data_IF_477725467548
#
_entry.id   IF_477725467548
#
_cell.length_a   1.000
_cell.length_b   1.000
_cell.length_c   1.000
_cell.angle_alpha   90.00
_cell.angle_beta   90.00
_cell.angle_gamma   90.00
#
_symmetry.space_group_name_H-M   'P 1'
#
loop_
_entity.id
_entity.type
_entity.pdbx_description
1 polymer ?
#
# COMPACT_ATOMS: atom_id res chain seq x y z
N UNK A 1 -6.26 22.34 -8.88
CA UNK A 1 -6.63 21.42 -9.87
C UNK A 1 -6.90 20.57 -9.42
N UNK A 2 -7.64 19.50 -9.53
CA UNK A 2 -7.84 18.53 -8.59
C UNK A 2 -7.07 17.77 -8.23
N UNK A 3 -7.50 16.92 -7.21
CA UNK A 3 -6.41 15.21 -7.03
C UNK A 3 -7.12 14.69 -8.04
N UNK A 4 -6.31 13.65 -8.98
CA UNK A 4 -6.80 13.36 -10.14
C UNK A 4 -7.74 11.78 -8.45
N UNK A 5 -8.70 11.18 -9.35
CA UNK A 5 -9.37 10.27 -8.80
C UNK A 5 -8.81 8.63 -8.59
N UNK A 6 -7.81 8.83 -9.65
CA UNK A 6 -6.57 7.25 -9.48
C UNK A 6 -5.99 7.78 -8.09
N UNK A 7 -5.45 8.52 -7.99
CA UNK A 7 -4.43 9.04 -6.86
C UNK A 7 -5.23 8.69 -5.79
N UNK A 8 -6.64 8.89 -5.56
CA UNK A 8 -7.39 9.31 -3.71
C UNK A 8 -8.12 7.90 -3.40
N UNK A 9 -8.39 7.10 -4.76
CA UNK A 9 -8.48 5.56 -4.55
C UNK A 9 -7.40 4.73 -4.48
N UNK A 10 -6.35 4.78 -5.16
CA UNK A 10 -5.17 4.16 -4.61
C UNK A 10 -4.83 4.25 -3.27
N UNK A 11 -4.81 5.52 -2.71
CA UNK A 11 -4.56 5.56 -1.45
C UNK A 11 -5.46 5.10 -0.31
N UNK A 12 -6.24 5.30 -0.68
CA UNK A 12 -7.24 4.90 0.23
C UNK A 12 -7.65 3.61 0.14
N UNK A 13 -7.06 2.80 -0.69
CA UNK A 13 -7.19 1.32 -0.95
C UNK A 13 -5.76 1.18 -0.08
N UNK A 14 -4.99 1.61 -0.56
CA UNK A 14 -3.62 0.78 0.89
C UNK A 14 -3.51 1.04 1.95
N UNK A 15 -4.24 2.07 2.38
CA UNK A 15 -4.61 2.77 3.58
C UNK A 15 -5.31 1.21 4.37
N UNK A 16 -6.49 1.44 3.62
CA UNK A 16 -7.32 0.27 4.04
C UNK A 16 -6.93 -1.62 4.16
N UNK A 17 -5.71 -1.46 3.03
CA UNK A 17 -5.32 -2.99 2.71
C UNK A 17 -4.32 -2.96 4.06
N UNK A 18 -3.58 -1.70 4.19
CA UNK A 18 -2.55 -1.72 5.70
C UNK A 18 -3.63 -1.79 7.09
N UNK A 19 -4.79 -1.10 7.31
CA UNK A 19 -5.43 -1.21 8.71
C UNK A 19 -6.01 -3.15 8.55
N UNK A 20 -6.43 -3.38 7.35
CA UNK A 20 -6.84 -4.95 7.41
C UNK A 20 -6.00 -6.14 7.96
N UNK A 21 -4.80 -5.56 7.12
CA UNK A 21 -3.43 -6.90 7.50
C UNK A 21 -2.97 -6.43 9.28
N UNK A 22 -3.15 -5.03 9.74
CA UNK A 22 -3.12 -4.87 11.00
C UNK A 22 -4.00 -5.40 12.25
N UNK A 23 -4.99 -5.27 11.61
CA UNK A 23 -6.39 -6.07 12.23
C UNK A 23 -5.94 -7.61 12.23
N UNK A 24 -5.44 -8.37 11.48
CA UNK A 24 -5.20 -9.57 11.31
C UNK A 24 -4.01 -9.97 12.59
N UNK A 25 -3.26 -9.39 12.32
CA UNK A 25 -2.08 -9.55 13.39
C UNK A 25 -2.61 -9.81 14.57
N UNK A 26 -3.21 -8.18 15.23
CA UNK A 26 -3.91 -8.26 16.30
C UNK A 26 -5.16 -9.16 16.36
N UNK A 27 -6.17 -9.57 15.73
CA UNK A 27 -6.50 -10.61 16.01
C UNK A 27 -5.95 -12.17 16.05
N UNK A 28 -4.71 -12.76 15.56
CA UNK A 28 -4.27 -13.50 15.86
C UNK A 28 -3.27 -13.64 16.97
N UNK A 29 -3.07 -12.53 17.67
CA UNK A 29 -2.59 -12.33 18.99
C UNK A 29 -3.58 -12.58 20.11
N UNK A 30 -4.90 -11.99 20.01
CA UNK A 30 -5.71 -12.43 21.00
C UNK A 30 -6.60 -13.44 20.85
N UNK A 31 -6.36 -14.54 19.53
CA UNK A 31 -6.83 -16.01 19.65
C UNK A 31 -5.70 -16.51 20.45
N UNK A 32 -4.56 -16.09 20.29
CA UNK A 32 -3.32 -16.82 21.02
C UNK A 32 -2.75 -17.82 19.46
N UNK A 33 -2.72 -17.58 18.64
CA UNK A 33 -2.10 -17.79 17.59
C UNK A 33 -0.87 -17.06 17.05
N UNK A 34 -0.71 -16.07 17.75
CA UNK A 34 0.95 -16.00 17.85
C UNK A 34 1.46 -14.99 19.03
N UNK A 35 2.51 -15.13 19.14
CA UNK A 35 3.58 -14.87 20.17
C UNK A 35 3.65 -13.52 20.37
N UNK A 36 3.84 -12.82 21.21
CA UNK A 36 4.35 -11.57 21.71
C UNK A 36 5.27 -10.80 20.58
N UNK A 37 6.53 -11.35 20.60
CA UNK A 37 7.38 -10.80 19.63
C UNK A 37 7.10 -10.54 18.89
N UNK A 38 6.81 -11.97 18.34
CA UNK A 38 5.92 -12.23 16.65
C UNK A 38 4.79 -10.88 16.73
N UNK A 39 3.84 -11.05 16.83
CA UNK A 39 3.07 -9.92 16.51
C UNK A 39 3.65 -8.53 16.97
N UNK A 40 4.69 -8.07 17.48
CA UNK A 40 5.50 -6.95 17.61
C UNK A 40 6.06 -6.76 16.13
N UNK A 41 6.95 -7.69 15.51
CA UNK A 41 7.64 -7.95 14.65
C UNK A 41 6.70 -7.58 13.61
N UNK A 42 5.13 -8.66 13.66
CA UNK A 42 4.14 -8.05 12.24
C UNK A 42 3.29 -7.48 12.29
N UNK A 43 3.34 -6.14 13.64
CA UNK A 43 2.79 -4.76 13.24
C UNK A 43 4.16 -3.66 13.02
N UNK A 44 5.00 -3.63 12.96
CA UNK A 44 6.27 -2.69 12.51
C UNK A 44 6.35 -3.13 11.07
N UNK A 45 6.39 -4.52 10.57
CA UNK A 45 6.50 -5.26 9.07
C UNK A 45 5.23 -4.60 8.51
N UNK A 46 4.02 -5.23 8.61
CA UNK A 46 2.90 -4.69 7.83
C UNK A 46 2.70 -2.96 7.54
N UNK A 47 3.05 -2.31 8.68
CA UNK A 47 3.40 -0.69 8.26
C UNK A 47 4.47 -0.41 7.41
N UNK A 48 5.58 -0.67 7.35
CA UNK A 48 6.59 -0.60 6.45
C UNK A 48 6.27 -1.08 5.34
N UNK A 49 5.78 -2.15 5.02
CA UNK A 49 5.82 -2.92 3.78
C UNK A 49 4.12 -2.28 3.08
N UNK A 50 3.50 -1.73 3.56
CA UNK A 50 2.07 -0.98 3.22
C UNK A 50 2.63 0.14 2.81
N UNK A 51 3.48 1.29 3.58
CA UNK A 51 4.03 2.24 2.85
C UNK A 51 5.13 1.95 1.95
N UNK A 52 5.74 1.22 1.77
CA UNK A 52 7.02 0.85 1.31
C UNK A 52 5.89 0.35 -0.82
N UNK A 53 4.93 -0.45 -0.39
CA UNK A 53 3.95 -0.79 -1.74
C UNK A 53 3.47 0.45 -1.96
N UNK A 54 2.73 1.34 -1.47
CA UNK A 54 2.34 2.71 -1.50
C UNK A 54 3.00 3.61 -2.26
N UNK A 55 4.27 3.55 -1.70
CA UNK A 55 4.91 4.86 -2.62
C UNK A 55 5.55 3.99 -3.70
N UNK A 56 5.72 2.87 -3.66
CA UNK A 56 6.39 2.33 -4.94
C UNK A 56 4.95 2.17 -6.39
N UNK A 57 3.85 1.97 -5.71
CA UNK A 57 2.63 2.37 -6.79
C UNK A 57 2.37 4.31 -6.96
N UNK A 58 2.53 4.77 -5.94
CA UNK A 58 2.64 6.48 -6.48
C UNK A 58 2.91 6.71 -7.15
N UNK A 59 4.55 6.53 -7.20
CA UNK A 59 5.52 7.01 -7.62
C UNK A 59 5.25 6.21 -9.34
N UNK A 60 5.02 5.22 -9.14
CA UNK A 60 5.11 4.21 -10.86
C UNK A 60 3.71 4.61 -11.41
N UNK A 61 2.42 5.42 -10.78
CA UNK A 61 1.61 6.04 -11.06
C UNK A 61 1.92 7.69 -11.53
N UNK A 62 2.31 8.27 -10.96
CA UNK A 62 2.72 9.88 -11.00
C UNK A 62 3.65 9.95 -12.08
N UNK A 63 4.30 9.26 -12.57
CA UNK A 63 5.37 9.24 -13.77
C UNK A 63 4.90 8.98 -14.98
N UNK A 64 3.66 8.21 -14.50
CA UNK A 64 2.18 8.34 -16.28
C UNK A 64 1.74 9.60 -16.27
N UNK A 65 1.70 10.38 -15.20
CA UNK A 65 0.77 11.42 -15.14
C UNK A 65 1.52 13.00 -15.58
N UNK A 66 0.61 13.15 -16.89
CA UNK A 66 1.30 13.86 -18.10
C UNK A 66 2.55 13.94 -18.31
N UNK A 67 2.36 12.58 -19.25
CA UNK A 67 3.31 11.82 -19.98
C UNK A 67 4.03 12.73 -20.80
N UNK A 68 5.32 12.99 -20.64
CA UNK A 68 6.37 13.73 -21.89
C UNK A 68 6.39 13.28 -23.32
N UNK A 69 6.41 11.85 -23.46
CA UNK A 69 6.79 10.57 -24.34
C UNK A 69 5.85 10.48 -24.33
N UNK A 70 5.30 9.27 -25.91
CA UNK A 70 4.11 8.53 -26.03
C UNK A 70 4.93 7.36 -26.91
N UNK A 71 4.26 6.34 -26.60
CA UNK A 71 4.20 5.29 -27.31
C UNK A 71 4.25 5.54 -28.98
N UNK A 72 5.78 4.45 -29.68
CA UNK A 72 5.46 4.60 -31.21
C UNK A 72 5.27 3.44 -31.26
N UNK A 73 3.99 3.01 -32.33
CA UNK A 73 3.90 1.70 -32.66
C UNK A 73 4.19 1.63 -34.02
N UNK A 74 5.40 0.51 -34.18
CA UNK A 74 5.81 0.10 -35.93
C UNK A 74 4.93 -1.20 -35.86
N UNK A 75 3.88 -0.86 -37.43
CA UNK A 75 2.84 -1.77 -37.93
C UNK A 75 2.94 -1.83 -38.94
#
# INVERSE_FOLDING_TARGET
MAIPAALITGTICYIILGIVALAVVFSMRSIGKLNPDDAAVGNVVVIIATVSMWLFWFCAWMHQWHPLISPIYEG
#
